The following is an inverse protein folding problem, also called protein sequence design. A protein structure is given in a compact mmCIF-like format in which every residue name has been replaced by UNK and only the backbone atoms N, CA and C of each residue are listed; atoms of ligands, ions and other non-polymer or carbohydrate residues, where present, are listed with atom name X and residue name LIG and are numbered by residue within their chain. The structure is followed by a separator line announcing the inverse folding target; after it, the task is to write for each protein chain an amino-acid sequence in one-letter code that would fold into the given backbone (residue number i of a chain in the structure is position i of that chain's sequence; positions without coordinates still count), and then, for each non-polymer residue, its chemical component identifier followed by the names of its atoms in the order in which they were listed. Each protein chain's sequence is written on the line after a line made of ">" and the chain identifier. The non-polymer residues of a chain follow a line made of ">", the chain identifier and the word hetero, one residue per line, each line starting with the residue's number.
data_IF_479138998461
#
_entry.id   IF_479138998461
#
_cell.length_a   1.000
_cell.length_b   1.000
_cell.length_c   1.000
_cell.angle_alpha   90.00
_cell.angle_beta   90.00
_cell.angle_gamma   90.00
#
_symmetry.space_group_name_H-M   'P 1'
#
loop_
_entity.id
_entity.type
_entity.pdbx_description
1 polymer ?
#
# COMPACT_ATOMS: atom_id res chain seq x y z
N UNK A 1 41.44 68.17 -2.01
CA UNK A 1 39.95 67.91 -2.07
C UNK A 1 39.23 66.79 -3.41
N UNK A 2 39.64 67.22 -4.75
CA UNK A 2 39.15 66.74 -5.72
C UNK A 2 39.47 65.29 -5.79
N UNK A 3 40.91 64.78 -5.34
CA UNK A 3 41.39 63.28 -5.19
C UNK A 3 40.74 62.61 -4.13
N UNK A 4 40.05 63.12 -2.92
CA UNK A 4 39.26 62.27 -1.78
C UNK A 4 37.95 62.18 -2.31
N UNK A 5 36.80 62.72 -3.47
CA UNK A 5 36.04 62.64 -3.61
C UNK A 5 36.23 61.45 -4.74
N UNK A 6 37.12 61.61 -5.90
CA UNK A 6 37.47 60.29 -6.72
C UNK A 6 37.35 59.01 -6.00
N UNK A 7 38.02 58.96 -4.69
CA UNK A 7 38.16 57.80 -4.09
C UNK A 7 36.79 57.47 -3.09
N UNK A 8 36.11 58.25 -2.86
CA UNK A 8 35.25 58.05 -2.14
C UNK A 8 34.01 57.59 -3.60
N UNK A 9 33.89 58.03 -4.42
CA UNK A 9 33.50 57.49 -5.55
C UNK A 9 33.32 56.47 -6.17
N UNK A 10 34.55 55.21 -5.88
CA UNK A 10 35.65 54.18 -6.71
C UNK A 10 35.30 53.50 -5.92
N UNK A 11 34.60 53.57 -3.94
CA UNK A 11 34.86 52.63 -2.88
C UNK A 11 33.50 52.48 -2.92
N UNK A 12 32.36 53.69 -3.23
CA UNK A 12 31.09 53.46 -3.42
C UNK A 12 30.33 52.49 -4.23
N UNK A 13 31.32 52.61 -5.62
CA UNK A 13 30.50 51.59 -6.68
C UNK A 13 31.87 50.09 -6.62
N UNK A 14 32.90 49.83 -5.83
CA UNK A 14 32.57 48.87 -4.95
C UNK A 14 31.71 48.12 -4.11
N UNK A 15 31.25 49.12 -3.03
CA UNK A 15 30.42 48.34 -2.52
C UNK A 15 29.29 48.30 -2.87
N UNK A 16 28.67 48.55 -3.95
CA UNK A 16 27.67 48.42 -4.73
C UNK A 16 27.71 47.09 -5.51
N UNK A 17 28.90 47.10 -6.14
CA UNK A 17 29.05 45.55 -6.88
C UNK A 17 29.22 44.32 -6.00
N UNK A 18 29.55 44.64 -4.72
CA UNK A 18 29.64 43.26 -3.47
C UNK A 18 28.31 43.41 -2.62
N UNK A 19 27.22 44.10 -2.83
CA UNK A 19 25.50 43.55 -2.77
C UNK A 19 24.91 42.93 -3.77
N UNK A 20 25.52 42.67 -5.24
CA UNK A 20 25.21 41.91 -5.69
C UNK A 20 25.12 40.32 -4.75
N UNK A 21 24.87 40.14 -4.31
CA UNK A 21 24.95 38.89 -3.36
C UNK A 21 24.21 37.96 -4.43
N UNK A 22 25.12 36.95 -5.26
CA UNK A 22 24.59 35.59 -5.94
C UNK A 22 23.22 35.34 -5.11
N UNK A 23 21.92 36.00 -5.62
CA UNK A 23 20.76 34.73 -4.83
C UNK A 23 21.33 33.81 -6.56
N UNK A 24 21.82 32.80 -5.84
CA UNK A 24 21.54 31.60 -6.51
C UNK A 24 20.15 31.24 -5.76
N UNK A 25 19.58 31.11 -7.25
CA UNK A 25 18.23 30.15 -7.41
C UNK A 25 18.99 29.10 -6.62
N UNK A 26 18.73 28.93 -5.48
CA UNK A 26 18.85 27.41 -4.97
C UNK A 26 17.85 26.23 -5.72
N UNK A 27 19.09 25.23 -7.16
CA UNK A 27 17.94 24.63 -7.17
C UNK A 27 17.08 24.21 -6.83
N UNK A 28 16.41 23.83 -6.42
CA UNK A 28 15.65 22.80 -6.36
C UNK A 28 15.85 21.85 -6.64
N UNK A 29 16.06 20.71 -5.35
CA UNK A 29 16.49 19.29 -5.69
C UNK A 29 15.85 18.76 -6.91
N UNK A 30 15.28 18.54 -8.17
CA UNK A 30 14.37 18.12 -8.51
C UNK A 30 13.83 16.86 -8.72
N UNK A 31 14.84 16.21 -7.48
CA UNK A 31 14.80 14.88 -6.80
C UNK A 31 13.45 14.24 -6.74
N UNK A 32 12.50 14.85 -6.05
CA UNK A 32 11.57 14.74 -5.51
C UNK A 32 9.81 14.78 -6.16
N UNK A 33 10.33 15.15 -7.45
CA UNK A 33 9.12 15.90 -8.56
C UNK A 33 8.09 14.45 -8.65
N UNK A 34 6.90 14.19 -8.33
CA UNK A 34 6.14 13.22 -9.40
C UNK A 34 5.11 13.50 -9.59
N UNK A 35 4.85 12.73 -10.46
CA UNK A 35 2.78 12.74 -11.10
C UNK A 35 1.86 12.38 -10.16
N UNK A 36 0.79 13.70 -9.58
CA UNK A 36 0.02 13.27 -8.55
C UNK A 36 -0.65 11.79 -9.05
N UNK A 37 -1.44 10.95 -8.37
CA UNK A 37 -2.24 9.61 -8.77
C UNK A 37 -3.25 10.06 -8.66
N UNK A 38 -4.35 9.70 -7.81
CA UNK A 38 -5.26 9.73 -7.29
C UNK A 38 -6.94 8.93 -8.18
N UNK A 39 -6.50 8.72 -9.65
CA UNK A 39 -7.26 7.33 -9.85
C UNK A 39 -7.25 5.95 -9.17
N UNK A 40 -8.58 5.59 -9.49
CA UNK A 40 -8.85 3.78 -9.02
C UNK A 40 -7.67 3.02 -9.63
N UNK A 41 -7.47 1.87 -9.13
CA UNK A 41 -6.94 0.41 -9.85
C UNK A 41 -6.86 -0.39 -9.52
N UNK A 42 -6.48 -1.62 -9.86
CA UNK A 42 -6.75 -2.79 -9.78
C UNK A 42 -5.47 -3.35 -9.26
N UNK A 43 -5.28 -4.18 -8.41
CA UNK A 43 -3.94 -4.72 -7.45
C UNK A 43 -4.41 -6.83 -7.75
N UNK A 44 -3.60 -7.00 -8.45
CA UNK A 44 -3.26 -8.57 -8.50
C UNK A 44 -2.22 -9.06 -7.70
N UNK A 45 -2.48 -9.84 -6.90
CA UNK A 45 -1.35 -9.96 -6.21
C UNK A 45 -1.00 -11.45 -4.83
N UNK A 46 0.01 -12.25 -5.99
CA UNK A 46 0.23 -13.46 -5.51
C UNK A 46 1.83 -13.41 -4.05
N UNK A 47 0.88 -14.45 -3.42
CA UNK A 47 1.90 -14.79 -1.97
C UNK A 47 3.24 -15.41 -2.35
N UNK A 48 3.75 -15.22 -1.26
CA UNK A 48 5.60 -16.05 -2.27
C UNK A 48 5.61 -17.05 -0.61
N UNK A 49 4.27 -18.82 -1.30
CA UNK A 49 3.41 -19.58 -0.56
C UNK A 49 2.17 -19.70 0.25
N UNK A 50 2.16 -20.64 0.51
CA UNK A 50 0.80 -20.36 1.13
C UNK A 50 0.36 -20.48 2.62
N UNK A 51 0.03 -19.05 3.05
CA UNK A 51 0.17 -18.58 4.42
C UNK A 51 -1.00 -18.88 5.11
N UNK A 52 -0.57 -19.72 5.85
CA UNK A 52 -1.66 -20.61 7.28
C UNK A 52 -2.67 -19.13 7.61
N UNK A 53 -4.02 -18.93 7.29
CA UNK A 53 -4.82 -18.33 7.67
C UNK A 53 -5.97 -18.47 8.82
N UNK A 54 -6.39 -20.13 9.02
CA UNK A 54 -7.05 -20.80 9.97
C UNK A 54 -6.27 -22.32 10.19
N UNK A 55 -6.52 -22.41 11.75
CA UNK A 55 -6.59 -23.82 11.75
C UNK A 55 -7.97 -24.64 12.28
N UNK A 56 -8.50 -25.74 11.42
CA UNK A 56 -10.04 -25.93 11.42
C UNK A 56 -9.76 -27.58 12.07
N UNK A 57 -10.28 -27.71 12.58
CA UNK A 57 -10.68 -29.78 12.77
C UNK A 57 -11.69 -30.07 12.31
N UNK A 58 -11.59 -31.13 11.55
CA UNK A 58 -12.80 -31.84 10.62
C UNK A 58 -13.07 -33.25 11.35
N UNK A 59 -14.01 -33.86 10.96
CA UNK A 59 -13.90 -35.11 11.48
C UNK A 59 -13.92 -36.37 10.57
N UNK A 60 -12.55 -37.00 10.79
CA UNK A 60 -12.41 -38.31 10.09
C UNK A 60 -13.32 -39.07 10.16
N UNK A 61 -14.45 -39.77 10.11
CA UNK A 61 -15.33 -40.79 10.89
C UNK A 61 -15.11 -41.45 11.86
N UNK A 62 -14.41 -40.98 12.52
CA UNK A 62 -14.58 -41.65 14.11
C UNK A 62 -14.13 -40.73 15.02
N UNK A 63 -13.20 -39.05 15.03
CA UNK A 63 -13.07 -38.36 15.59
C UNK A 63 -13.03 -36.77 15.01
N UNK A 64 -12.79 -35.76 15.79
CA UNK A 64 -12.29 -34.46 15.19
C UNK A 64 -10.74 -34.06 15.36
N UNK A 65 -9.87 -34.23 14.10
CA UNK A 65 -8.49 -34.18 14.07
C UNK A 65 -8.39 -32.67 13.69
N UNK A 66 -7.06 -32.37 13.14
CA UNK A 66 -6.31 -31.12 13.19
C UNK A 66 -5.02 -31.70 12.58
N UNK A 67 -4.83 -32.35 11.45
CA UNK A 67 -3.38 -32.94 11.67
C UNK A 67 -1.75 -31.66 11.27
N UNK A 68 -2.40 -30.75 11.05
CA UNK A 68 -1.82 -29.33 11.13
C UNK A 68 -1.47 -28.58 12.10
N UNK A 69 -2.34 -28.52 12.99
CA UNK A 69 -1.71 -27.77 14.58
C UNK A 69 -0.96 -29.31 15.40
N UNK A 70 -1.33 -30.96 15.11
CA UNK A 70 -0.86 -31.77 15.60
C UNK A 70 0.58 -32.12 15.37
N UNK A 71 1.08 -31.50 14.00
CA UNK A 71 2.41 -31.35 13.33
C UNK A 71 2.95 -30.26 13.50
N UNK A 72 2.41 -29.24 14.62
CA UNK A 72 2.78 -28.03 15.44
C UNK A 72 3.14 -26.94 14.26
N UNK A 73 2.07 -27.12 13.23
CA UNK A 73 1.55 -25.11 12.60
C UNK A 73 1.03 -24.29 13.06
N UNK A 74 1.06 -23.36 12.77
CA UNK A 74 0.41 -22.16 13.63
C UNK A 74 0.02 -21.58 12.44
N UNK A 75 -1.36 -20.71 12.57
CA UNK A 75 -1.62 -19.26 11.85
C UNK A 75 -0.51 -18.32 11.61
N UNK A 76 -0.76 -17.41 10.17
CA UNK A 76 1.16 -16.71 9.93
C UNK A 76 1.61 -17.91 9.85
N UNK A 77 2.12 -19.32 9.47
CA UNK A 77 3.31 -20.03 8.50
C UNK A 77 2.95 -19.87 7.38
N UNK A 78 4.01 -19.84 6.61
CA UNK A 78 3.79 -19.56 5.21
C UNK A 78 4.64 -20.79 4.95
N UNK A 79 4.25 -22.12 3.88
CA UNK A 79 4.36 -23.14 3.21
C UNK A 79 5.41 -22.93 2.24
N UNK A 80 6.26 -23.03 2.03
CA UNK A 80 7.35 -23.02 1.06
C UNK A 80 6.93 -24.15 0.08
N UNK A 81 7.88 -25.66 0.88
CA UNK A 81 7.48 -26.69 -0.11
C UNK A 81 6.58 -27.94 1.10
N UNK A 82 6.29 -28.50 0.21
CA UNK A 82 6.12 -30.10 0.54
C UNK A 82 6.60 -31.42 0.29
N UNK A 83 7.46 -31.58 1.19
CA UNK A 83 8.48 -32.55 0.78
C UNK A 83 9.42 -31.78 -0.04
N UNK A 84 9.87 -32.63 -1.24
CA UNK A 84 10.59 -31.19 -2.41
C UNK A 84 10.37 -30.20 -3.03
N UNK A 85 8.74 -30.38 -2.78
CA UNK A 85 8.23 -30.09 -4.14
C UNK A 85 7.71 -28.14 -3.31
N UNK A 86 8.01 -27.48 -4.24
CA UNK A 86 7.84 -25.85 -3.98
C UNK A 86 6.06 -25.71 -4.35
N UNK A 87 6.08 -24.99 -3.02
CA UNK A 87 4.36 -24.36 -3.08
C UNK A 87 4.71 -23.00 -3.23
N UNK A 88 3.55 -22.83 -4.32
CA UNK A 88 3.17 -21.42 -4.42
C UNK A 88 1.91 -20.87 -4.56
N UNK A 89 0.74 -22.15 -4.76
CA UNK A 89 -0.39 -22.13 -4.90
C UNK A 89 -1.22 -23.07 -3.68
N UNK A 90 -2.66 -22.94 -3.47
CA UNK A 90 -3.55 -23.52 -2.71
C UNK A 90 -3.62 -25.21 -3.14
N UNK A 91 -4.14 -24.39 -4.60
CA UNK A 91 -4.10 -26.12 -5.71
C UNK A 91 -2.87 -27.34 -5.73
N UNK A 92 -1.28 -26.56 -5.68
CA UNK A 92 -0.34 -27.06 -5.53
C UNK A 92 0.25 -27.63 -3.90
N UNK A 93 -0.35 -26.82 -3.11
CA UNK A 93 -0.23 -27.77 -2.11
C UNK A 93 -1.71 -28.88 -1.70
N UNK A 94 -2.74 -28.88 -2.05
CA UNK A 94 -3.76 -29.48 -2.13
C UNK A 94 -3.01 -30.99 -3.29
N UNK A 95 -2.75 -30.84 -4.07
CA UNK A 95 -2.21 -31.84 -5.43
C UNK A 95 -1.10 -32.93 -4.28
N UNK A 96 0.15 -32.00 -3.76
CA UNK A 96 1.45 -32.40 -2.68
C UNK A 96 0.39 -33.54 -1.39
N UNK A 97 -0.53 -32.85 -0.92
CA UNK A 97 -1.24 -33.93 0.58
C UNK A 97 -2.08 -34.94 -0.48
N UNK A 98 -2.62 -34.85 -1.72
CA UNK A 98 -3.26 -36.07 -1.76
C UNK A 98 -2.35 -37.18 -2.32
N UNK A 99 -0.91 -36.74 -3.04
CA UNK A 99 0.33 -37.80 -3.68
C UNK A 99 0.60 -38.46 -2.28
N UNK A 100 0.64 -37.87 -0.71
CA UNK A 100 1.53 -38.64 -0.11
C UNK A 100 0.27 -40.03 0.67
N UNK A 101 -1.16 -40.00 -0.26
CA UNK A 101 -1.66 -41.15 0.20
C UNK A 101 -1.79 -41.60 1.30
N UNK A 102 -1.88 -40.53 1.97
CA UNK A 102 -1.71 -40.58 3.81
C UNK A 102 -0.52 -41.01 4.87
N UNK A 103 0.59 -41.29 3.56
CA UNK A 103 1.71 -40.89 4.61
C UNK A 103 2.05 -39.52 5.10
N UNK A 104 3.37 -39.63 6.02
CA UNK A 104 4.27 -38.61 7.00
C UNK A 104 4.63 -37.85 5.42
N UNK A 105 4.49 -36.34 5.32
CA UNK A 105 4.91 -35.33 4.59
C UNK A 105 5.90 -34.32 5.32
N UNK A 106 6.90 -34.11 4.98
CA UNK A 106 7.64 -32.59 5.60
C UNK A 106 6.99 -31.71 5.18
N UNK A 107 6.65 -30.74 5.70
CA UNK A 107 6.26 -29.33 5.36
C UNK A 107 7.60 -28.07 5.89
N UNK A 108 8.30 -27.98 5.19
CA UNK A 108 9.25 -27.11 4.81
C UNK A 108 8.36 -25.41 5.51
N UNK A 109 8.01 -24.65 6.12
CA UNK A 109 7.46 -23.24 6.79
C UNK A 109 8.39 -21.95 6.94
N UNK A 110 7.77 -21.00 6.48
CA UNK A 110 8.56 -19.53 6.92
C UNK A 110 7.86 -19.40 8.54
N UNK A 111 8.48 -19.61 9.40
CA UNK A 111 7.66 -18.35 10.67
C UNK A 111 8.54 -17.47 11.26
N UNK A 112 8.09 -16.03 10.37
CA UNK A 112 8.38 -15.36 11.36
C UNK A 112 10.21 -14.75 10.88
N UNK A 113 10.61 -15.42 9.11
CA UNK A 113 11.32 -14.87 8.72
C UNK A 113 12.52 -16.26 8.90
N UNK A 114 11.99 -17.50 9.86
CA UNK A 114 13.01 -18.76 9.87
C UNK A 114 12.39 -19.89 9.39
N UNK A 115 13.42 -20.18 8.72
CA UNK A 115 12.65 -21.33 7.48
C UNK A 115 12.92 -22.41 8.66
N UNK A 116 11.31 -23.42 8.98
CA UNK A 116 11.16 -24.64 10.03
C UNK A 116 10.68 -25.91 9.10
N UNK A 117 11.31 -27.06 9.54
CA UNK A 117 10.54 -28.15 8.88
C UNK A 117 9.63 -29.35 10.13
N UNK A 118 8.28 -29.30 9.28
CA UNK A 118 7.37 -30.01 10.26
C UNK A 118 7.03 -31.33 9.66
N UNK A 119 6.82 -32.14 10.43
CA UNK A 119 6.32 -33.55 9.89
C UNK A 119 4.92 -33.68 10.42
N UNK A 120 4.20 -34.14 9.26
CA UNK A 120 2.57 -33.54 9.27
C UNK A 120 1.97 -35.34 8.60
N UNK A 121 1.54 -36.03 9.36
CA UNK A 121 0.47 -37.47 9.09
C UNK A 121 -1.02 -36.62 8.31
N UNK A 122 -0.98 -36.66 7.07
CA UNK A 122 -2.16 -35.83 6.25
C UNK A 122 -3.33 -37.06 6.69
N UNK A 123 -4.45 -37.30 7.37
CA UNK A 123 -5.93 -37.90 7.22
C UNK A 123 -7.01 -37.83 6.35
N UNK A 124 -7.62 -38.79 6.10
CA UNK A 124 -8.92 -38.68 5.15
C UNK A 124 -9.83 -37.87 6.05
N UNK A 125 -10.50 -37.17 5.54
CA UNK A 125 -12.08 -36.87 6.07
C UNK A 125 -13.53 -37.90 5.63
N UNK A 126 -14.56 -37.87 5.81
CA UNK A 126 -15.83 -38.99 5.44
C UNK A 126 -15.89 -38.76 4.47
N UNK A 127 -15.96 -37.87 3.23
CA UNK A 127 -15.41 -38.59 1.76
C UNK A 127 -14.34 -38.51 1.23
N UNK A 128 -13.25 -38.75 1.94
CA UNK A 128 -12.37 -39.98 1.42
C UNK A 128 -11.14 -38.92 0.82
N UNK A 129 -11.10 -37.45 0.92
CA UNK A 129 -10.24 -36.63 0.91
C UNK A 129 -8.92 -36.84 2.02
N UNK A 130 -7.99 -36.43 1.50
CA UNK A 130 -6.14 -36.18 2.38
C UNK A 130 -6.39 -34.53 2.81
N UNK A 131 -6.05 -34.48 3.99
CA UNK A 131 -6.57 -32.88 4.51
C UNK A 131 -5.48 -32.36 5.69
N UNK A 132 -5.53 -31.15 5.72
CA UNK A 132 -4.49 -30.88 7.22
C UNK A 132 -5.40 -30.10 7.90
N UNK A 133 -6.31 -29.64 7.77
CA UNK A 133 -7.39 -29.10 8.78
C UNK A 133 -6.77 -27.56 8.57
N UNK A 134 -6.12 -26.74 7.78
CA UNK A 134 -5.29 -25.76 7.30
C UNK A 134 -6.30 -25.00 6.25
N UNK A 135 -6.77 -24.00 6.60
CA UNK A 135 -6.63 -22.82 5.64
C UNK A 135 -6.04 -22.17 5.15
N UNK A 136 -5.57 -21.84 4.15
CA UNK A 136 -4.37 -21.16 2.93
C UNK A 136 -4.84 -20.14 2.29
N UNK A 137 -4.31 -18.90 2.42
CA UNK A 137 -3.99 -17.80 1.33
C UNK A 137 -3.17 -17.59 0.27
N UNK A 138 -3.36 -17.67 -0.63
CA UNK A 138 -1.30 -17.80 -1.73
C UNK A 138 -2.43 -16.44 -2.69
N UNK A 139 -3.11 -15.60 -3.13
CA UNK A 139 -3.36 -14.57 -3.79
C UNK A 139 -4.62 -13.63 -3.12
N UNK A 140 -4.44 -12.53 -3.77
CA UNK A 140 -5.59 -11.64 -3.40
C UNK A 140 -5.96 -10.76 -4.25
N UNK A 141 -7.14 -10.21 -4.49
CA UNK A 141 -7.20 -9.16 -5.34
C UNK A 141 -8.08 -7.85 -4.97
N UNK A 142 -8.02 -6.43 -5.31
CA UNK A 142 -8.56 -5.67 -4.66
C UNK A 142 -8.32 -4.17 -5.52
N UNK A 143 -9.41 -3.31 -5.34
CA UNK A 143 -9.54 -1.60 -5.38
C UNK A 143 -8.78 -0.93 -4.78
N UNK A 144 -8.12 -0.10 -5.26
CA UNK A 144 -6.76 0.57 -4.42
C UNK A 144 -7.12 2.12 -5.10
N UNK A 145 -6.05 3.20 -4.43
CA UNK A 145 -6.16 4.11 -5.57
C UNK A 145 -4.28 4.70 -5.23
N UNK A 146 -4.28 5.11 -6.06
CA UNK A 146 -2.63 5.41 -7.10
C UNK A 146 -2.74 6.54 -6.24
N UNK A 147 -1.08 6.98 -5.38
CA UNK A 147 -0.83 7.58 -5.06
C UNK A 147 -0.10 8.81 -5.58
N UNK A 148 0.86 8.02 -6.31
CA UNK A 148 2.06 9.09 -7.70
C UNK A 148 2.82 8.19 -8.22
N UNK A 149 3.03 8.83 -8.92
CA UNK A 149 4.26 7.64 -10.44
C UNK A 149 5.33 8.98 -10.32
N UNK A 150 6.83 8.12 -9.98
CA UNK A 150 7.48 8.65 -10.35
C UNK A 150 8.67 8.36 -11.88
N UNK A 151 8.09 9.24 -12.78
CA UNK A 151 8.57 8.90 -14.52
C UNK A 151 10.12 8.78 -14.09
N UNK A 152 10.96 9.72 -12.91
CA UNK A 152 12.32 9.32 -13.17
C UNK A 152 13.46 8.53 -13.10
N UNK A 153 12.12 7.62 -11.66
CA UNK A 153 12.66 6.21 -11.21
C UNK A 153 12.00 5.34 -11.85
N UNK A 154 11.32 5.71 -12.59
CA UNK A 154 10.43 4.60 -12.93
C UNK A 154 9.46 3.64 -11.78
N UNK A 155 9.14 4.14 -11.17
CA UNK A 155 8.27 3.69 -10.30
C UNK A 155 6.81 4.10 -10.04
N UNK A 156 5.81 3.20 -9.31
CA UNK A 156 4.69 4.02 -8.38
C UNK A 156 4.75 3.54 -7.35
N UNK A 157 4.06 4.91 -6.64
CA UNK A 157 3.32 4.48 -4.94
C UNK A 157 1.77 4.15 -4.74
N UNK A 158 1.38 3.49 -4.12
CA UNK A 158 -0.18 3.65 -4.06
C UNK A 158 -0.58 2.58 -2.37
N UNK A 159 -1.78 2.82 -1.79
CA UNK A 159 -2.75 2.60 -1.12
C UNK A 159 -2.40 3.26 0.36
N UNK A 160 -0.75 3.77 0.26
CA UNK A 160 -0.30 4.14 1.80
C UNK A 160 -0.41 3.28 3.47
N UNK A 161 -1.33 1.49 2.61
CA UNK A 161 -0.44 0.66 3.51
C UNK A 161 -0.47 -0.85 2.96
N UNK A 162 0.52 -1.96 3.69
CA UNK A 162 0.45 -3.05 2.74
C UNK A 162 -1.17 -3.60 3.11
N UNK A 163 -0.59 -4.67 1.56
CA UNK A 163 -1.86 -5.52 1.40
C UNK A 163 -1.53 -6.86 2.39
N UNK A 164 -2.54 -7.05 3.50
CA UNK A 164 -2.85 -7.47 4.51
C UNK A 164 -3.79 -9.09 4.27
N UNK A 165 -3.72 -9.52 5.32
CA UNK A 165 -4.51 -10.76 4.77
C UNK A 165 -5.72 -10.17 5.94
N UNK A 166 -6.91 -10.50 5.69
CA UNK A 166 -7.93 -10.09 6.14
C UNK A 166 -8.64 -10.98 7.00
N UNK A 167 -8.30 -12.10 7.44
CA UNK A 167 -8.66 -12.60 8.58
C UNK A 167 -7.72 -12.63 9.99
N UNK A 168 -6.02 -12.38 9.60
CA UNK A 168 -5.05 -12.47 10.40
C UNK A 168 -4.39 -11.14 10.52
N UNK A 169 -4.91 -10.16 9.76
CA UNK A 169 -4.34 -8.86 9.56
C UNK A 169 -2.47 -8.89 9.59
N UNK A 170 -2.11 -9.93 9.07
CA UNK A 170 -1.10 -10.17 8.89
C UNK A 170 -0.44 -9.91 7.66
N UNK A 171 1.33 -9.05 7.26
CA UNK A 171 1.07 -8.59 5.59
C UNK A 171 1.57 -9.75 5.30
N UNK A 172 1.01 -9.52 3.94
CA UNK A 172 1.40 -10.75 2.88
C UNK A 172 2.72 -10.59 2.17
N UNK A 173 3.39 -11.70 2.54
CA UNK A 173 4.60 -11.87 1.48
C UNK A 173 4.39 -12.03 -0.03
N UNK A 174 4.99 -11.04 -0.88
CA UNK A 174 4.76 -10.75 -1.68
C UNK A 174 5.63 -11.28 -3.11
N UNK A 175 5.59 -12.03 -3.76
CA UNK A 175 5.72 -13.12 -4.89
C UNK A 175 5.90 -12.13 -5.81
N UNK A 176 4.81 -11.87 -6.48
CA UNK A 176 4.87 -11.27 -7.67
C UNK A 176 3.77 -10.32 -7.45
N UNK A 177 2.97 -9.57 -8.39
CA UNK A 177 1.65 -8.71 -8.76
C UNK A 177 1.83 -8.07 -9.52
N UNK A 178 0.19 -7.45 -10.09
CA UNK A 178 0.12 -6.59 -11.07
C UNK A 178 -0.96 -5.44 -10.86
N UNK A 179 -0.07 -4.36 -11.46
CA UNK A 179 -0.99 -2.86 -11.11
C UNK A 179 -1.86 -2.92 -12.25
N UNK A 180 -2.89 -2.70 -12.23
CA UNK A 180 -3.91 -2.82 -13.31
C UNK A 180 -4.56 -1.91 -14.08
N UNK A 181 -5.47 -1.27 -14.78
CA UNK A 181 -6.82 -0.13 -14.59
C UNK A 181 -7.81 -1.19 -14.24
N UNK A 182 -8.65 -0.27 -13.12
CA UNK A 182 -10.14 -0.99 -12.66
C UNK A 182 -10.81 0.41 -13.26
N UNK A 183 -12.20 -0.17 -13.18
CA UNK A 183 -13.44 1.01 -13.33
C UNK A 183 -14.33 0.36 -12.37
N UNK A 184 -14.36 1.95 -12.00
CA UNK A 184 -15.66 2.06 -11.14
C UNK A 184 -16.95 2.03 -11.31
N UNK A 185 -17.63 1.08 -11.21
CA UNK A 185 -19.34 1.04 -11.29
C UNK A 185 -20.21 1.24 -10.49
N UNK A 186 -19.94 1.05 -9.06
CA UNK A 186 -20.79 1.83 -7.78
C UNK A 186 -20.24 2.21 -6.93
N UNK A 187 -20.45 2.50 -5.48
CA UNK A 187 -20.12 2.97 -4.31
C UNK A 187 -20.95 2.64 -3.53
N UNK A 188 -20.92 1.50 -2.45
CA UNK A 188 -21.53 0.97 -1.37
C UNK A 188 -20.83 2.05 -0.28
N UNK A 189 -21.88 2.83 0.03
CA UNK A 189 -21.51 4.09 0.94
C UNK A 189 -21.24 3.53 2.15
N UNK A 190 -20.57 4.60 2.92
CA UNK A 190 -19.79 4.35 4.63
C UNK A 190 -20.85 4.86 5.50
N UNK A 191 -21.27 3.81 6.38
CA UNK A 191 -22.41 4.21 7.78
C UNK A 191 -21.17 4.08 8.86
N UNK A 192 -21.53 4.68 10.02
CA UNK A 192 -20.90 4.32 11.23
C UNK A 192 -21.20 2.76 11.44
N UNK A 193 -20.24 2.08 12.16
CA UNK A 193 -20.18 0.63 12.00
C UNK A 193 -19.96 0.01 10.73
N UNK A 194 -19.51 0.57 9.60
CA UNK A 194 -19.81 -0.30 8.54
C UNK A 194 -18.81 0.39 7.36
N UNK A 195 -17.65 0.20 6.99
CA UNK A 195 -17.02 1.23 5.90
C UNK A 195 -17.39 0.73 4.89
N UNK A 196 -17.77 1.13 3.82
CA UNK A 196 -18.33 1.63 2.28
C UNK A 196 -17.24 1.03 1.27
N UNK A 197 -17.33 0.62 0.17
CA UNK A 197 -16.44 0.37 -0.91
C UNK A 197 -16.66 0.58 -2.15
N UNK A 198 -15.37 1.50 -3.07
CA UNK A 198 -15.51 1.23 -4.28
C UNK A 198 -16.60 -0.31 -4.94
N UNK A 199 -17.35 -0.42 -5.87
CA UNK A 199 -17.44 -1.40 -6.70
C UNK A 199 -17.05 -1.34 -7.91
N UNK A 200 -15.85 -2.58 -8.75
CA UNK A 200 -15.93 -2.08 -9.83
C UNK A 200 -15.29 -3.42 -10.37
N UNK A 201 -14.63 -3.39 -11.95
CA UNK A 201 -14.11 -4.46 -12.41
C UNK A 201 -12.74 -4.11 -12.94
N UNK A 202 -11.60 -5.28 -12.85
CA UNK A 202 -10.42 -4.51 -13.42
C UNK A 202 -10.33 -4.61 -15.02
N UNK A 203 -9.39 -4.38 -15.83
CA UNK A 203 -9.67 -4.08 -17.53
C UNK A 203 -8.57 -4.83 -17.35
N UNK A 204 -8.15 -5.23 -18.77
CA UNK A 204 -6.51 -6.17 -19.23
C UNK A 204 -5.33 -5.10 -19.53
N UNK A 205 -5.89 -3.86 -19.03
CA UNK A 205 -4.45 -2.97 -19.18
C UNK A 205 -3.89 -2.94 -17.82
N UNK A 206 -2.50 -3.66 -17.88
CA UNK A 206 -1.67 -3.62 -16.73
C UNK A 206 -0.51 -2.35 -17.30
N UNK A 207 -0.08 -1.55 -16.54
CA UNK A 207 0.95 -0.72 -15.94
C UNK A 207 2.00 -0.59 -15.27
N UNK A 208 2.17 -1.61 -14.37
CA UNK A 208 2.58 -2.30 -13.46
C UNK A 208 2.86 -3.36 -13.10
N UNK A 209 4.56 -3.88 -12.20
CA UNK A 209 4.29 -4.75 -11.64
C UNK A 209 4.49 -4.29 -10.27
N UNK A 210 4.41 -4.93 -9.09
CA UNK A 210 4.17 -5.01 -8.19
C UNK A 210 5.97 -5.55 -7.35
N UNK A 211 6.69 -4.58 -7.03
CA UNK A 211 7.80 -5.12 -6.00
C UNK A 211 8.11 -5.27 -4.61
N UNK A 212 7.25 -4.18 -3.73
CA UNK A 212 7.28 -4.28 -3.19
C UNK A 212 6.06 -3.99 -1.89
N UNK A 213 5.71 -5.11 -1.12
CA UNK A 213 4.30 -4.91 0.12
C UNK A 213 5.06 -4.57 1.53
N UNK A 214 4.59 -3.53 1.39
CA UNK A 214 5.14 -2.75 3.37
C UNK A 214 3.98 -2.09 3.97
N UNK A 215 4.23 -2.29 5.23
CA UNK A 215 3.28 -1.35 5.86
C UNK A 215 2.79 -0.04 5.84
N UNK A 216 4.16 0.64 4.88
CA UNK A 216 3.55 2.12 4.20
C UNK A 216 3.13 2.24 2.68
N UNK A 217 2.91 0.82 1.90
CA UNK A 217 2.19 1.28 1.08
C UNK A 217 2.80 -0.21 0.02
N UNK A 218 2.34 -0.13 -1.33
CA UNK A 218 3.04 -1.06 -2.14
C UNK A 218 3.28 -0.22 -3.58
N UNK A 219 4.61 -0.48 -3.62
CA UNK A 219 5.14 -0.20 -4.76
C UNK A 219 5.89 -1.33 -5.64
N UNK A 220 6.29 -0.35 -7.25
CA UNK A 220 6.00 -1.33 -8.00
C UNK A 220 6.88 -0.46 -9.10
N UNK A 221 7.06 -1.11 -9.89
CA UNK A 221 8.03 -0.77 -11.42
C UNK A 221 6.79 -0.53 -12.81
N UNK A 222 7.07 0.50 -13.04
CA UNK A 222 6.11 0.83 -14.68
C UNK A 222 6.49 -0.13 -15.52
N UNK A 223 5.38 -0.59 -16.20
CA UNK A 223 6.17 -1.65 -17.49
C UNK A 223 5.46 -0.91 -18.91
N UNK A 224 4.92 0.02 -18.60
CA UNK A 224 4.17 0.69 -20.05
C UNK A 224 3.64 2.02 -19.31
N UNK A 225 3.36 2.71 -20.43
CA UNK A 225 3.01 4.48 -20.74
C UNK A 225 1.92 4.78 -20.76
N UNK A 226 0.85 3.66 -20.07
CA UNK A 226 -0.24 3.67 -19.79
C UNK A 226 -0.92 3.89 -18.60
N UNK A 227 -0.03 4.90 -17.55
CA UNK A 227 -0.36 5.95 -16.37
C UNK A 227 -1.05 6.80 -17.11
N UNK A 228 -1.60 7.73 -15.95
CA UNK A 228 -1.81 8.42 -16.25
C UNK A 228 -1.30 9.81 -16.12
N UNK A 229 -0.40 10.67 -16.53
CA UNK A 229 0.58 11.51 -16.32
C UNK A 229 -0.09 13.22 -16.07
N UNK A 230 -0.54 12.90 -14.75
CA UNK A 230 -1.67 13.98 -14.09
C UNK A 230 -0.70 15.08 -13.92
N UNK A 231 -1.04 16.67 -13.53
CA UNK A 231 -0.10 17.55 -12.51
C UNK A 231 0.90 16.75 -11.79
N UNK A 232 2.21 17.55 -11.88
CA UNK A 232 3.39 17.09 -11.03
C UNK A 232 3.21 18.02 -9.53
N UNK A 233 3.89 17.14 -8.86
CA UNK A 233 4.25 17.98 -7.73
C UNK A 233 5.13 17.40 -7.03
N UNK A 234 6.13 18.74 -6.34
CA UNK A 234 6.91 18.22 -4.99
C UNK A 234 6.40 17.06 -3.92
N UNK A 235 7.08 15.79 -3.15
CA UNK A 235 7.14 15.62 -1.93
C UNK A 235 7.11 16.38 -0.83
N UNK A 236 6.27 16.87 0.18
CA UNK A 236 6.89 17.88 0.94
C UNK A 236 7.84 17.16 2.13
N UNK A 237 8.68 17.02 3.24
CA UNK A 237 8.97 17.00 4.12
C UNK A 237 7.71 16.89 5.44
N UNK A 238 8.11 16.00 6.10
CA UNK A 238 7.14 15.48 6.97
C UNK A 238 6.90 16.90 7.94
N UNK A 239 8.08 17.55 8.45
CA UNK A 239 7.95 18.96 9.35
C UNK A 239 7.02 19.80 8.13
N UNK A 240 7.08 19.66 7.22
CA UNK A 240 6.45 21.03 6.37
C UNK A 240 4.59 20.47 6.80
N UNK A 241 4.13 19.23 6.98
CA UNK A 241 2.80 18.87 7.31
C UNK A 241 2.44 19.60 8.22
N UNK A 242 1.13 20.62 8.28
CA UNK A 242 0.46 20.93 9.25
C UNK A 242 -1.14 20.83 9.66
N UNK A 243 -1.77 20.72 10.57
CA UNK A 243 -3.42 21.08 10.64
C UNK A 243 -4.15 21.94 9.89
N UNK A 244 -5.30 21.72 9.60
CA UNK A 244 -5.92 22.75 8.88
C UNK A 244 -6.32 21.96 7.23
N UNK A 245 -6.74 23.27 6.41
CA UNK A 245 -7.15 22.85 5.02
C UNK A 245 -6.17 22.00 4.48
N UNK A 246 -5.99 21.09 3.48
CA UNK A 246 -5.70 20.21 2.68
C UNK A 246 -6.74 19.94 1.08
N UNK A 247 -6.31 19.10 0.37
CA UNK A 247 -7.62 18.58 -0.71
C UNK A 247 -6.74 17.29 -0.64
N UNK A 248 -8.02 16.14 -0.72
CA UNK A 248 -7.60 15.15 -1.45
C UNK A 248 -7.83 14.82 -2.73
N UNK A 249 -6.86 13.99 -3.23
CA UNK A 249 -7.11 13.37 -4.70
C UNK A 249 -7.96 12.18 -4.64
N UNK A 250 -8.96 12.22 -5.05
CA UNK A 250 -9.65 10.70 -5.82
C UNK A 250 -11.24 10.61 -6.90
N UNK A 251 -10.66 8.98 -7.03
CA UNK A 251 -11.96 8.84 -8.25
C UNK A 251 -13.08 8.31 -7.70
N UNK A 252 -14.38 8.62 -6.86
CA UNK A 252 -15.54 8.10 -6.33
C UNK A 252 -16.11 7.68 -7.49
N UNK A 253 -16.41 8.77 -8.41
CA UNK A 253 -17.41 8.81 -9.74
C UNK A 253 -16.30 8.90 -11.18
N UNK A 254 -16.76 7.73 -12.30
CA UNK A 254 -16.15 8.38 -13.80
C UNK A 254 -15.06 7.53 -13.73
N UNK A 255 -13.83 7.74 -14.26
CA UNK A 255 -12.47 8.03 -14.46
C UNK A 255 -11.26 8.96 -14.18
N UNK A 256 -11.79 9.73 -13.93
CA UNK A 256 -10.56 11.07 -13.72
C UNK A 256 -11.12 11.54 -12.13
N UNK A 257 -9.74 11.55 -11.75
CA UNK A 257 -9.20 12.19 -9.97
C UNK A 257 -10.07 13.31 -9.68
N UNK A 258 -10.83 13.87 -9.32
CA UNK A 258 -11.38 15.04 -8.73
C UNK A 258 -10.18 15.36 -7.03
N UNK A 259 -10.22 16.65 -7.13
CA UNK A 259 -9.82 17.01 -5.88
C UNK A 259 -11.40 17.21 -5.09
N UNK A 260 -10.88 17.66 -3.67
CA UNK A 260 -11.81 17.12 -2.93
C UNK A 260 -11.26 17.85 -1.49
N UNK A 261 -12.02 19.01 -0.76
CA UNK A 261 -11.99 19.31 0.41
C UNK A 261 -11.86 18.33 1.27
N UNK A 262 -10.49 18.55 2.40
CA UNK A 262 -10.71 17.92 3.52
C UNK A 262 -9.34 19.26 4.82
N UNK A 263 -9.93 18.60 5.82
CA UNK A 263 -8.95 18.76 6.85
C UNK A 263 -7.91 18.00 8.19
N UNK A 264 -6.33 18.53 7.99
CA UNK A 264 -5.71 17.58 8.98
C UNK A 264 -6.14 18.18 10.23
N UNK A 265 -7.04 17.26 11.05
CA UNK A 265 -6.74 17.48 12.15
C UNK A 265 -6.07 17.68 12.69
N UNK A 266 -4.95 16.47 13.01
CA UNK A 266 -3.97 16.80 13.82
C UNK A 266 -2.77 15.24 13.24
N UNK A 267 -1.67 15.61 14.03
CA UNK A 267 -0.60 14.87 13.75
C UNK A 267 -0.28 13.94 14.66
N UNK A 268 -0.26 12.67 14.30
CA UNK A 268 -0.65 11.67 15.69
C UNK A 268 1.06 11.14 15.69
N UNK A 269 1.83 11.12 15.38
CA UNK A 269 3.22 10.78 15.19
C UNK A 269 4.05 10.77 14.10
N UNK A 270 5.47 10.85 14.23
CA UNK A 270 6.38 10.87 12.89
C UNK A 270 7.46 9.65 13.15
N UNK A 271 6.72 8.19 13.02
CA UNK A 271 7.46 6.90 12.83
C UNK A 271 7.23 6.96 11.51
N UNK A 272 8.44 6.83 11.03
CA UNK A 272 8.59 6.72 9.89
C UNK A 272 8.11 5.02 9.46
N UNK A 273 8.11 3.96 10.50
CA UNK A 273 7.48 2.65 10.50
C UNK A 273 5.67 2.37 10.72
N UNK A 274 4.95 3.79 11.12
CA UNK A 274 3.59 3.80 10.84
C UNK A 274 3.04 4.50 10.00
N UNK A 275 1.92 3.93 9.46
CA UNK A 275 0.93 4.70 8.64
C UNK A 275 -0.25 5.36 8.71
N UNK A 276 -0.09 5.37 10.32
CA UNK A 276 -1.33 6.20 11.12
C UNK A 276 -0.46 7.65 11.18
N UNK A 277 0.21 8.34 10.50
CA UNK A 277 1.14 9.75 11.28
C UNK A 277 -0.02 10.70 11.53
N UNK A 278 -1.18 11.01 10.44
CA UNK A 278 -2.17 11.99 10.61
C UNK A 278 -3.31 11.76 10.51
N UNK A 279 -4.41 12.45 11.04
CA UNK A 279 -5.51 12.48 10.85
C UNK A 279 -6.52 13.54 10.24
N UNK A 280 -7.67 13.01 9.14
CA UNK A 280 -8.11 13.59 8.39
C UNK A 280 -9.04 13.84 8.41
N UNK A 281 -10.20 14.68 8.32
CA UNK A 281 -11.38 14.57 8.71
C UNK A 281 -12.02 15.13 6.74
N UNK A 282 -13.11 14.38 5.99
CA UNK A 282 -13.48 14.80 4.80
C UNK A 282 -14.41 16.20 5.07
N UNK A 283 -14.55 17.15 4.60
CA UNK A 283 -14.96 18.43 4.70
C UNK A 283 -16.18 18.75 3.57
N UNK A 284 -15.82 18.09 1.96
CA UNK A 284 -16.62 18.21 0.89
C UNK A 284 -17.86 18.02 1.05
N UNK A 285 -19.14 18.08 0.68
CA UNK A 285 -20.14 18.02 0.79
C UNK A 285 -20.30 16.59 -0.01
N UNK A 286 -19.61 16.94 -1.29
CA UNK A 286 -20.52 16.34 -3.10
C UNK A 286 -19.27 14.45 -2.34
N UNK A 287 -18.34 14.73 -1.97
CA UNK A 287 -17.66 13.01 -1.52
C UNK A 287 -18.47 12.93 0.04
N UNK A 288 -18.94 13.53 0.61
CA UNK A 288 -19.91 12.84 1.83
C UNK A 288 -21.66 12.24 1.13
N UNK A 289 -21.70 12.75 0.44
CA UNK A 289 -23.03 12.76 -0.46
C UNK A 289 -23.01 11.57 -1.35
N UNK A 290 -21.86 11.45 -1.90
CA UNK A 290 -21.46 10.00 -2.70
C UNK A 290 -21.27 9.08 -2.25
N UNK A 291 -20.30 9.15 -0.98
CA UNK A 291 -19.80 8.10 -0.50
C UNK A 291 -19.88 7.88 1.11
N UNK A 292 -20.84 8.74 1.92
CA UNK A 292 -20.83 8.95 3.29
C UNK A 292 -19.75 9.03 3.91
N UNK A 293 -18.03 9.20 3.41
CA UNK A 293 -17.17 9.45 4.44
C UNK A 293 -15.96 8.23 3.37
N UNK A 294 -14.94 8.33 4.01
CA UNK A 294 -13.54 7.39 3.40
C UNK A 294 -14.57 5.80 3.19
N UNK A 295 -14.11 5.27 2.10
CA UNK A 295 -14.86 3.70 1.42
C UNK A 295 -13.81 3.33 1.24
N UNK A 296 -13.83 1.55 1.21
CA UNK A 296 -12.37 0.93 0.96
C UNK A 296 -12.13 1.34 -0.78
N UNK A 297 -11.37 0.91 -0.75
CA UNK A 297 -10.47 2.17 -2.77
C UNK A 297 -10.04 3.25 -2.43
N UNK A 298 -10.23 4.19 -1.31
CA UNK A 298 -9.96 5.12 -1.60
C UNK A 298 -8.28 5.33 -0.63
N UNK A 299 -8.06 4.14 0.18
CA UNK A 299 -6.54 4.11 0.30
C UNK A 299 -5.73 4.01 -0.78
N UNK A 300 -4.68 5.07 -0.47
CA UNK A 300 -4.02 5.50 -1.47
C UNK A 300 -3.99 7.31 -2.02
N UNK A 301 -5.67 7.50 -1.69
CA UNK A 301 -5.75 8.52 -2.50
C UNK A 301 -4.76 10.25 -1.72
N UNK A 302 -3.68 10.71 -3.06
CA UNK A 302 -2.90 11.73 -2.11
C UNK A 302 -3.96 13.03 -1.80
N UNK A 303 -2.86 13.24 -0.83
CA UNK A 303 -3.37 14.51 -0.05
C UNK A 303 -2.11 15.59 -0.42
N UNK A 304 -3.10 16.94 -0.99
CA UNK A 304 -2.12 17.79 -1.41
C UNK A 304 -2.17 18.94 -0.35
N UNK A 305 -1.30 19.62 0.40
CA UNK A 305 -1.47 21.04 1.36
C UNK A 305 -0.12 22.00 0.85
N UNK A 306 -0.83 23.52 1.11
CA UNK A 306 0.47 23.82 -0.03
C UNK A 306 0.72 24.05 -0.93
N UNK A 307 0.40 23.07 -1.76
CA UNK A 307 0.95 22.96 -3.47
C UNK A 307 1.96 21.70 -3.57
N UNK A 308 1.74 20.97 -2.47
CA UNK A 308 2.79 19.44 -2.38
C UNK A 308 1.89 18.63 -1.91
N UNK A 309 2.31 17.71 -2.42
CA UNK A 309 2.38 15.67 -1.53
C UNK A 309 2.32 15.54 -0.39
N UNK A 310 1.45 15.85 0.77
CA UNK A 310 2.13 15.23 1.89
C UNK A 310 2.09 13.93 2.43
N UNK A 311 1.22 13.29 1.68
CA UNK A 311 0.88 11.62 2.49
C UNK A 311 -0.31 11.13 1.25
N UNK A 312 -0.85 10.38 1.69
CA UNK A 312 -2.08 9.44 1.31
C UNK A 312 -2.91 8.88 2.46
N UNK A 313 -4.33 8.52 1.74
CA UNK A 313 -5.13 8.24 3.13
C UNK A 313 -4.70 6.48 3.23
N UNK A 314 -5.13 6.27 4.33
CA UNK A 314 -4.68 4.34 4.85
C UNK A 314 -6.01 4.02 4.97
N UNK A 315 -6.51 4.20 6.78
CA UNK A 315 -7.32 3.40 6.89
C UNK A 315 -8.40 4.62 7.47
N UNK A 316 -9.98 3.79 7.36
CA UNK A 316 -11.22 4.58 7.47
C UNK A 316 -11.21 4.58 9.40
N UNK A 317 -12.10 4.97 10.11
CA UNK A 317 -12.92 5.30 11.49
C UNK A 317 -13.75 4.81 11.52
N UNK A 318 -13.95 3.58 11.55
CA UNK A 318 -15.12 2.74 11.41
C UNK A 318 -16.33 3.43 12.30
N UNK A 319 -16.28 4.54 13.25
CA UNK A 319 -17.27 4.95 14.42
C UNK A 319 -17.22 5.99 13.14
N UNK A 320 -16.63 6.80 13.14
CA UNK A 320 -16.99 7.98 12.14
C UNK A 320 -15.57 8.05 10.91
N UNK A 321 -16.91 7.62 9.89
CA UNK A 321 -16.55 7.65 8.69
C UNK A 321 -16.22 8.53 7.76
N UNK A 322 -16.29 9.65 8.67
CA UNK A 322 -15.84 11.16 7.94
C UNK A 322 -13.92 11.36 8.23
N UNK A 323 -13.87 10.58 9.41
CA UNK A 323 -12.20 10.65 9.44
C UNK A 323 -11.66 9.53 9.06
N UNK A 324 -10.32 9.87 9.20
CA UNK A 324 -9.51 8.32 8.58
C UNK A 324 -7.67 8.74 8.99
N UNK A 325 -6.88 7.86 9.06
CA UNK A 325 -5.25 8.24 8.78
C UNK A 325 -4.94 8.24 7.48
N UNK A 326 -3.42 8.91 7.62
CA UNK A 326 -2.80 9.26 6.28
C UNK A 326 -1.14 8.71 7.07
N UNK A 327 -0.90 8.37 5.59
CA UNK A 327 0.95 8.28 6.13
C UNK A 327 1.80 9.52 5.38
N UNK A 328 2.73 9.62 5.65
CA UNK A 328 3.34 10.88 5.34
C UNK A 328 4.24 10.68 3.61
N UNK A 329 3.75 11.45 2.89
CA UNK A 329 4.31 10.97 1.11
C UNK A 329 5.94 10.38 1.64
N UNK A 330 6.62 11.72 2.35
CA UNK A 330 8.26 11.17 2.27
C UNK A 330 8.33 9.60 3.17
N UNK A 331 7.79 9.32 4.02
CA UNK A 331 7.97 8.49 4.55
C UNK A 331 8.01 6.85 2.91
N UNK A 332 6.62 7.46 2.57
CA UNK A 332 6.17 6.16 1.35
C UNK A 332 7.63 6.20 0.13
N UNK A 333 8.08 7.63 0.33
CA UNK A 333 9.22 7.39 -0.86
C UNK A 333 10.31 6.94 -0.44
N UNK A 334 10.55 7.03 0.75
CA UNK A 334 12.10 6.49 1.37
C UNK A 334 11.96 5.36 1.50
N UNK A 335 10.56 4.57 1.51
CA UNK A 335 10.93 3.21 2.07
C UNK A 335 11.11 2.47 0.57
N UNK A 336 10.57 2.51 -0.39
CA UNK A 336 10.85 2.65 -2.07
C UNK A 336 12.56 2.61 -2.14
N UNK A 337 13.11 3.83 -1.93
CA UNK A 337 14.73 4.27 -1.95
C UNK A 337 15.27 3.47 -1.34
N UNK A 338 15.07 3.42 -0.45
CA UNK A 338 15.96 2.00 0.86
C UNK A 338 15.85 0.87 0.40
N UNK A 339 15.65 -0.12 -0.45
CA UNK A 339 15.27 -1.15 -1.06
C UNK A 339 15.42 -1.60 -2.47
N UNK A 340 16.37 -0.28 -3.04
CA UNK A 340 17.20 -0.09 -4.53
C UNK A 340 18.58 0.34 -4.24
#
# INVERSE_FOLDING_TARGET
>A
MRKFKEIISVALIFTLLFTVSTFSPYAADDKNEVYIGGEAFGVKFYANGAMIIKLESYYDGEKYVCPAKDGGLKVNDIIKKVNNTKISTNEELKSEIEKSNGNEITVEIDRNGKTENKTILPIKNTVGVYLLGAWVRDSCAGIGTMTYYDDSNNYFAALGHGICDCDTAALLPLKSGEAVRAEISGIEKSVCGKAGSFCGYFTDVKFGNLSVNSPLGIFGDLTSENYKRNKKYLIANDDEVKTGKAVMVTTPVGDTPQEYDIEIKRICNRDMTSNENFVIKITDSRLLENCGGIVQGMSGSPIVQNGKIIGAITHVFLNNPKEGYGVFAQYMANRYNNQH
#
